data_IF_163283116475
#
_entry.id   IF_163283116475
#
_cell.length_a   1.000
_cell.length_b   1.000
_cell.length_c   1.000
_cell.angle_alpha   90.00
_cell.angle_beta   90.00
_cell.angle_gamma   90.00
#
_symmetry.space_group_name_H-M   'P 1'
#
loop_
_entity.id
_entity.type
_entity.pdbx_description
1 polymer ?
#
# COMPACT_ATOMS: atom_id res chain seq x y z
N UNK A 1 -3.04 4.85 -3.02
CA UNK A 1 -1.95 4.14 -3.71
C UNK A 1 -1.58 4.73 -4.85
N UNK A 2 -2.07 4.23 -5.70
CA UNK A 2 -2.00 4.52 -7.62
C UNK A 2 -2.15 5.99 -7.39
N UNK A 3 -3.25 6.84 -7.09
CA UNK A 3 -3.22 8.33 -7.10
C UNK A 3 -2.48 9.21 -6.46
N UNK A 4 -2.03 8.80 -5.19
CA UNK A 4 -0.61 8.73 -4.71
C UNK A 4 0.45 8.83 -5.10
N UNK A 5 0.72 7.80 -6.06
CA UNK A 5 2.52 7.88 -6.95
C UNK A 5 2.28 8.45 -8.13
N UNK A 6 0.76 8.42 -8.37
CA UNK A 6 0.53 9.76 -9.82
C UNK A 6 0.84 10.82 -9.29
N UNK A 7 -0.15 11.33 -8.44
CA UNK A 7 0.21 12.66 -7.88
C UNK A 7 1.93 13.41 -7.66
N UNK A 8 2.49 12.42 -7.05
CA UNK A 8 3.84 12.78 -6.73
C UNK A 8 4.35 12.56 -8.05
N UNK A 9 4.17 12.17 -9.19
CA UNK A 9 4.74 12.27 -10.49
C UNK A 9 5.74 10.89 -10.39
N UNK A 10 5.35 9.68 -9.32
CA UNK A 10 6.30 8.49 -9.57
C UNK A 10 5.77 7.75 -10.59
N UNK A 11 6.70 7.13 -10.92
CA UNK A 11 6.61 5.74 -12.32
C UNK A 11 6.42 3.80 -11.52
N UNK A 12 5.64 3.60 -11.88
CA UNK A 12 5.58 2.25 -11.31
C UNK A 12 5.19 1.40 -12.46
N UNK A 13 5.28 -0.21 -11.72
CA UNK A 13 4.99 -1.01 -13.20
C UNK A 13 3.86 -2.07 -12.23
N UNK A 14 2.89 -1.90 -12.93
CA UNK A 14 1.43 -2.83 -12.75
C UNK A 14 1.46 -4.16 -13.07
N UNK A 15 1.37 -5.15 -12.49
CA UNK A 15 1.56 -6.71 -12.29
C UNK A 15 -0.10 -6.92 -11.94
N UNK A 16 -0.98 -6.95 -13.28
CA UNK A 16 -2.64 -7.65 -13.08
C UNK A 16 -2.15 -8.73 -12.71
N UNK A 17 -3.01 -9.09 -11.62
CA UNK A 17 -3.11 -10.73 -11.24
C UNK A 17 -4.92 -10.84 -11.72
N UNK A 18 -5.01 -11.72 -12.72
CA UNK A 18 -6.53 -11.67 -13.39
C UNK A 18 -7.31 -12.91 -11.86
N UNK A 19 -8.67 -12.81 -11.99
CA UNK A 19 -9.61 -13.97 -11.17
C UNK A 19 -8.75 -15.33 -11.27
N UNK A 20 -8.57 -15.70 -12.78
CA UNK A 20 -8.26 -17.19 -12.99
C UNK A 20 -6.87 -17.50 -12.73
N UNK A 21 -5.99 -16.37 -12.53
CA UNK A 21 -4.42 -16.93 -12.03
C UNK A 21 -4.54 -16.67 -10.68
N UNK A 22 -5.75 -15.90 -9.98
CA UNK A 22 -5.56 -15.76 -8.09
C UNK A 22 -6.17 -16.96 -8.21
N UNK A 23 -7.28 -17.49 -8.92
CA UNK A 23 -7.98 -18.85 -8.56
C UNK A 23 -7.47 -20.37 -8.44
N UNK A 24 -6.08 -20.31 -9.19
CA UNK A 24 -4.84 -21.45 -9.86
C UNK A 24 -4.24 -21.76 -8.71
N UNK A 25 -4.47 -20.48 -7.25
CA UNK A 25 -4.26 -21.10 -6.39
C UNK A 25 -2.71 -20.85 -5.89
N UNK A 26 -1.48 -20.74 -6.88
CA UNK A 26 0.11 -20.61 -6.68
C UNK A 26 0.64 -19.44 -6.23
N UNK A 27 -0.44 -18.35 -6.55
CA UNK A 27 0.51 -16.91 -6.32
C UNK A 27 -0.45 -16.76 -4.44
N UNK A 28 -1.41 -17.56 -4.00
CA UNK A 28 -2.06 -17.18 -2.79
C UNK A 28 -0.91 -17.59 -1.57
N UNK A 29 -0.49 -19.02 -2.16
CA UNK A 29 0.57 -19.49 -0.87
C UNK A 29 1.87 -18.65 -0.36
N UNK A 30 2.48 -17.87 -1.77
CA UNK A 30 3.69 -17.18 -2.01
C UNK A 30 3.25 -15.82 -1.16
N UNK A 31 2.15 -15.08 -1.01
CA UNK A 31 1.79 -13.61 0.08
C UNK A 31 1.17 -13.97 1.16
N UNK A 32 2.48 -13.09 2.51
CA UNK A 32 2.13 -13.31 3.45
C UNK A 32 0.85 -13.81 4.33
N UNK A 33 -0.24 -12.40 3.77
CA UNK A 33 -1.50 -12.98 4.10
C UNK A 33 -2.78 -13.80 3.32
N UNK A 34 -1.60 -14.56 2.61
CA UNK A 34 -2.72 -15.10 1.22
C UNK A 34 -3.65 -13.91 0.59
N UNK A 35 -3.45 -12.72 0.70
CA UNK A 35 -4.47 -11.56 0.33
C UNK A 35 -3.11 -11.04 -1.16
N UNK A 36 -4.00 -9.38 -1.75
CA UNK A 36 -3.58 -8.69 -2.53
C UNK A 36 -3.55 -7.46 -1.96
N UNK A 37 -3.12 -6.47 -1.95
CA UNK A 37 -1.96 -6.03 -2.80
C UNK A 37 -1.15 -6.56 -2.23
N UNK A 38 0.11 -6.95 -3.21
CA UNK A 38 1.30 -7.16 -3.04
C UNK A 38 2.11 -5.80 -3.54
N UNK A 39 2.92 -5.00 -2.90
CA UNK A 39 3.80 -3.89 -2.98
C UNK A 39 5.58 -4.14 -3.29
N UNK A 40 6.26 -3.87 -4.19
CA UNK A 40 7.76 -4.08 -4.18
C UNK A 40 8.29 -2.18 -4.14
N UNK A 41 9.09 -2.19 -3.75
CA UNK A 41 9.94 -1.17 -3.52
C UNK A 41 11.51 -1.46 -3.50
N UNK A 42 12.37 -1.41 -4.22
CA UNK A 42 13.29 -2.34 -4.13
C UNK A 42 13.42 -3.73 -3.99
N UNK A 43 14.07 -3.57 -2.12
CA UNK A 43 14.24 -5.16 -1.88
C UNK A 43 13.08 -5.32 -0.89
N UNK A 44 12.57 -4.34 -1.04
CA UNK A 44 11.28 -4.10 0.34
C UNK A 44 10.11 -5.25 -0.14
N UNK A 45 9.45 -6.08 0.59
CA UNK A 45 8.27 -6.16 -0.10
C UNK A 45 7.17 -6.37 1.30
N UNK A 46 6.35 -5.34 0.81
CA UNK A 46 5.10 -4.48 1.77
C UNK A 46 3.82 -5.74 1.66
N UNK A 47 2.79 -5.89 2.26
CA UNK A 47 1.74 -6.20 1.93
C UNK A 47 0.42 -5.08 3.14
N UNK A 48 -0.82 -5.32 2.92
CA UNK A 48 -1.62 -4.56 3.63
C UNK A 48 -2.09 -3.19 2.93
N UNK A 49 -2.63 -3.08 2.06
CA UNK A 49 -3.31 -1.58 1.55
C UNK A 49 -2.57 -0.40 2.38
N UNK A 50 -2.63 -0.24 3.87
CA UNK A 50 -2.75 1.03 4.14
C UNK A 50 -1.33 0.75 5.16
N UNK A 51 -0.49 -0.68 5.17
CA UNK A 51 0.98 -0.28 5.32
C UNK A 51 1.72 0.45 4.81
N UNK A 52 1.45 -0.06 2.84
CA UNK A 52 1.51 0.53 1.99
C UNK A 52 1.76 2.12 1.75
N UNK A 53 0.36 2.48 1.84
CA UNK A 53 -0.01 3.91 1.98
C UNK A 53 1.36 4.61 3.23
N UNK A 54 1.32 4.48 4.38
CA UNK A 54 2.13 4.97 5.31
C UNK A 54 3.33 4.66 4.78
N UNK A 55 3.95 3.31 4.03
CA UNK A 55 5.50 3.08 3.98
C UNK A 55 5.75 4.54 2.89
N UNK A 56 4.69 4.65 1.51
CA UNK A 56 5.05 5.89 0.64
C UNK A 56 4.57 7.28 1.48
N UNK A 57 3.65 7.55 2.55
CA UNK A 57 4.05 8.67 2.99
C UNK A 57 5.33 8.89 3.78
N UNK A 58 5.77 7.99 4.32
CA UNK A 58 7.10 8.08 5.07
C UNK A 58 7.86 9.05 3.90
N UNK A 59 8.44 8.01 3.31
CA UNK A 59 9.79 7.83 2.01
C UNK A 59 9.05 9.18 1.04
N UNK A 60 7.80 9.76 0.57
CA UNK A 60 8.34 10.63 0.17
C UNK A 60 7.31 11.98 0.83
N UNK A 61 7.46 11.81 2.30
CA UNK A 61 7.29 13.82 2.89
C UNK A 61 5.91 13.92 3.20
N UNK A 62 4.79 12.71 2.80
CA UNK A 62 3.89 13.15 3.05
C UNK A 62 3.08 12.68 4.38
N UNK A 63 4.09 12.72 5.63
CA UNK A 63 3.34 11.87 6.67
C UNK A 63 3.34 13.06 7.84
N UNK A 64 3.20 14.25 7.59
CA UNK A 64 3.45 15.14 8.72
C UNK A 64 4.63 15.71 8.71
N UNK A 65 4.83 17.10 9.49
CA UNK A 65 6.43 17.18 9.95
C UNK A 65 6.29 16.57 11.61
N UNK A 66 5.48 16.42 12.36
CA UNK A 66 6.20 15.89 13.80
C UNK A 66 5.20 14.71 14.02
N UNK A 67 5.37 13.87 15.00
CA UNK A 67 4.82 12.96 15.90
C UNK A 67 3.40 13.27 16.21
N UNK A 68 2.73 14.84 16.02
CA UNK A 68 0.97 14.96 16.31
C UNK A 68 0.53 15.17 14.84
N UNK A 69 0.95 15.90 14.31
CA UNK A 69 0.85 15.64 13.25
C UNK A 69 0.57 14.34 12.15
N UNK A 70 1.45 13.47 12.43
CA UNK A 70 1.53 12.17 11.72
C UNK A 70 0.73 11.34 12.74
N UNK A 71 0.10 11.21 13.55
CA UNK A 71 -0.96 10.98 14.64
C UNK A 71 -2.46 11.12 14.27
N UNK A 72 -2.50 12.47 13.52
CA UNK A 72 -3.83 13.13 13.28
C UNK A 72 -4.03 12.58 11.86
N UNK A 73 -2.87 12.33 10.88
CA UNK A 73 -2.77 11.79 9.61
C UNK A 73 -3.45 10.11 9.35
N UNK A 74 -2.83 9.21 10.78
CA UNK A 74 -3.43 7.88 11.18
C UNK A 74 -4.72 8.02 11.49
N UNK A 75 -5.01 8.59 12.29
CA UNK A 75 -6.25 9.09 12.61
C UNK A 75 -7.22 9.09 11.33
N UNK A 76 -7.11 10.06 10.85
CA UNK A 76 -8.09 10.32 9.33
C UNK A 76 -8.02 9.12 8.53
N UNK A 77 -6.79 8.68 8.45
CA UNK A 77 -6.59 7.04 7.74
C UNK A 77 -7.35 5.84 8.23
N UNK A 78 -7.48 5.81 9.22
CA UNK A 78 -7.92 4.53 9.83
C UNK A 78 -9.43 4.94 9.81
N UNK A 79 -9.86 5.81 10.16
CA UNK A 79 -11.42 6.41 10.31
C UNK A 79 -11.89 6.16 8.88
N UNK A 80 -11.00 6.10 7.73
CA UNK A 80 -11.31 5.88 6.21
C UNK A 80 -11.61 4.60 5.91
N UNK A 81 -10.38 3.92 6.76
CA UNK A 81 -10.52 2.10 6.42
C UNK A 81 -11.94 1.58 7.39
N UNK A 82 -12.05 2.43 8.00
CA UNK A 82 -13.54 1.71 9.24
C UNK A 82 -14.59 1.49 8.28
N UNK A 83 -14.90 2.97 7.17
CA UNK A 83 -16.04 2.91 6.18
C UNK A 83 -16.24 1.94 5.09
N UNK A 84 -14.66 1.47 4.66
CA UNK A 84 -14.07 0.66 3.08
C UNK A 84 -14.25 -0.73 3.73
#
# INVERSE_FOLDING_TARGET
MRMLLADQGQSWKEEVVTIDTWMQGLLKPTCLYGQLPKFEDGDLTLYQSNAILRHLGRSLGLYGKNQREAAQVDMVNDGVEDLR
#
